data_IF_031710770160
#
_entry.id   IF_031710770160
#
_cell.length_a   1.000
_cell.length_b   1.000
_cell.length_c   1.000
_cell.angle_alpha   90.00
_cell.angle_beta   90.00
_cell.angle_gamma   90.00
#
_symmetry.space_group_name_H-M   'P 1'
#
loop_
_entity.id
_entity.type
_entity.pdbx_description
1 polymer ?
#
# COMPACT_ATOMS: atom_id res chain seq x y z
N UNK A 1 -43.21 46.82 -15.15
CA UNK A 1 -43.22 45.65 -14.55
C UNK A 1 -41.98 45.38 -15.31
N UNK A 2 -40.82 45.37 -13.74
CA UNK A 2 -39.81 45.43 -13.82
C UNK A 2 -39.39 43.77 -13.86
N UNK A 3 -38.48 42.93 -14.96
CA UNK A 3 -38.42 41.55 -13.86
C UNK A 3 -36.95 41.35 -13.75
N UNK A 4 -36.87 41.05 -12.40
CA UNK A 4 -35.51 40.77 -12.05
C UNK A 4 -34.55 39.36 -12.10
N UNK A 5 -34.50 39.56 -12.98
CA UNK A 5 -33.50 38.05 -13.57
C UNK A 5 -32.39 37.76 -12.29
N UNK A 6 -32.86 36.98 -11.82
CA UNK A 6 -31.87 36.52 -10.64
C UNK A 6 -30.69 35.85 -10.71
N UNK A 7 -29.82 35.93 -11.38
CA UNK A 7 -28.48 35.69 -11.88
C UNK A 7 -27.94 34.48 -10.63
N UNK A 8 -27.90 33.41 -10.51
CA UNK A 8 -27.27 32.71 -9.40
C UNK A 8 -26.02 32.28 -10.32
N UNK A 9 -25.15 32.74 -9.71
CA UNK A 9 -23.58 32.25 -10.09
C UNK A 9 -23.45 31.02 -8.98
N UNK A 10 -23.37 29.98 -10.02
CA UNK A 10 -22.66 28.85 -9.14
C UNK A 10 -21.48 28.87 -9.31
N UNK A 11 -20.86 29.24 -8.25
CA UNK A 11 -19.33 29.12 -7.61
C UNK A 11 -18.84 27.72 -7.58
N UNK A 12 -18.12 26.81 -8.74
CA UNK A 12 -17.90 25.40 -8.81
C UNK A 12 -16.46 25.70 -7.24
N UNK A 13 -17.06 25.15 -6.50
CA UNK A 13 -15.73 24.74 -5.49
C UNK A 13 -15.00 23.43 -6.02
N UNK A 14 -13.91 23.53 -6.15
CA UNK A 14 -12.91 22.47 -7.17
C UNK A 14 -12.05 21.74 -5.88
N UNK A 15 -13.11 21.18 -5.19
CA UNK A 15 -12.18 20.17 -4.76
C UNK A 15 -10.94 19.58 -5.02
N UNK A 16 -9.78 20.11 -4.77
CA UNK A 16 -8.37 19.24 -5.00
C UNK A 16 -8.48 17.86 -4.01
N UNK A 17 -8.97 16.99 -4.70
CA UNK A 17 -8.82 15.59 -3.59
C UNK A 17 -7.37 15.36 -3.69
N UNK A 18 -6.32 15.91 -2.57
CA UNK A 18 -5.36 14.93 -2.86
C UNK A 18 -5.30 13.38 -2.60
N UNK A 19 -4.75 12.82 -4.37
CA UNK A 19 -4.72 11.61 -4.37
C UNK A 19 -3.79 10.75 -3.79
N UNK A 20 -4.00 9.70 -2.30
CA UNK A 20 -3.37 9.17 -1.59
C UNK A 20 -3.17 7.81 -1.79
N UNK A 21 -2.21 7.12 -2.24
CA UNK A 21 -2.28 5.52 -1.67
C UNK A 21 -3.26 4.68 -0.82
N UNK A 22 -4.40 4.00 -1.54
CA UNK A 22 -4.99 3.51 -0.79
C UNK A 22 -4.24 2.21 -0.47
N UNK A 23 -3.37 2.19 0.64
CA UNK A 23 -3.20 0.99 1.28
C UNK A 23 -3.84 -0.38 1.93
N UNK A 24 -3.62 -1.50 1.38
CA UNK A 24 -4.56 -2.41 1.60
C UNK A 24 -3.38 -3.74 2.20
N UNK A 25 -4.39 -4.83 3.20
CA UNK A 25 -3.23 -5.75 3.50
C UNK A 25 -2.95 -6.46 2.13
N UNK A 26 -1.89 -7.68 2.39
CA UNK A 26 -2.02 -8.77 1.43
C UNK A 26 -2.92 -9.58 0.93
N UNK A 27 -3.74 -9.73 2.13
CA UNK A 27 -5.13 -10.86 2.01
C UNK A 27 -6.41 -10.14 1.45
N UNK A 28 -6.23 -8.78 1.94
CA UNK A 28 -7.05 -8.07 1.08
C UNK A 28 -6.56 -7.80 -0.26
N UNK A 29 -5.33 -7.66 -0.96
CA UNK A 29 -5.11 -7.54 -2.28
C UNK A 29 -5.55 -8.65 -3.09
N UNK A 30 -5.34 -10.22 -2.27
CA UNK A 30 -5.16 -11.42 -3.17
C UNK A 30 -7.24 -11.69 -3.00
N UNK A 31 -7.94 -10.95 -2.30
CA UNK A 31 -9.21 -11.43 -2.28
C UNK A 31 -9.55 -10.63 -3.62
N UNK A 32 -8.99 -9.57 -3.61
CA UNK A 32 -9.64 -8.35 -4.41
C UNK A 32 -9.20 -8.63 -6.27
N UNK A 33 -8.17 -9.34 -6.07
CA UNK A 33 -7.53 -10.25 -7.00
C UNK A 33 -8.41 -11.49 -7.89
N UNK A 34 -9.35 -12.15 -6.99
CA UNK A 34 -10.35 -13.24 -7.37
C UNK A 34 -11.30 -12.73 -7.88
N UNK A 35 -11.99 -12.00 -7.78
CA UNK A 35 -13.18 -10.83 -8.66
C UNK A 35 -12.77 -9.70 -9.74
N UNK A 36 -11.30 -9.33 -9.69
CA UNK A 36 -11.01 -8.29 -10.50
C UNK A 36 -9.36 -8.56 -10.67
N UNK A 37 -9.14 -8.97 -11.63
CA UNK A 37 -7.84 -9.61 -11.51
C UNK A 37 -6.51 -8.15 -11.91
N UNK A 38 -5.38 -8.24 -10.62
CA UNK A 38 -4.86 -7.03 -11.47
C UNK A 38 -3.59 -7.05 -10.48
N UNK A 39 -2.68 -6.65 -10.86
CA UNK A 39 -1.10 -6.53 -10.52
C UNK A 39 -1.49 -6.15 -8.94
N UNK A 40 -0.01 -6.68 -8.13
CA UNK A 40 0.15 -5.99 -6.67
C UNK A 40 1.51 -5.46 -7.06
N UNK A 41 1.56 -4.44 -5.96
CA UNK A 41 2.53 -3.87 -5.78
C UNK A 41 2.52 -3.71 -4.60
N UNK A 42 4.01 -4.14 -3.75
CA UNK A 42 4.01 -3.97 -2.14
C UNK A 42 4.91 -3.13 -1.56
N UNK A 43 4.44 -2.28 -1.04
CA UNK A 43 5.95 -1.14 0.05
C UNK A 43 6.17 -2.54 1.32
N UNK A 44 7.99 -2.52 0.90
CA UNK A 44 8.56 -3.92 2.18
C UNK A 44 8.69 -2.86 2.76
N UNK A 45 8.65 -2.56 4.28
CA UNK A 45 9.84 -1.32 5.20
C UNK A 45 9.75 -2.23 6.43
N UNK A 46 10.70 -1.56 7.20
CA UNK A 46 10.43 -1.69 9.05
C UNK A 46 10.13 -0.38 9.14
N UNK A 47 9.38 0.01 10.62
CA UNK A 47 9.50 1.10 11.21
C UNK A 47 10.78 1.78 11.79
N UNK A 48 11.63 1.60 11.32
CA UNK A 48 13.22 2.19 11.78
C UNK A 48 13.90 2.83 10.65
N UNK A 49 13.57 2.16 9.59
CA UNK A 49 13.83 2.37 8.02
C UNK A 49 13.86 3.57 7.76
N UNK A 50 15.06 4.68 7.75
CA UNK A 50 14.88 6.01 7.31
C UNK A 50 14.39 6.12 5.43
N UNK A 51 15.19 5.20 4.56
CA UNK A 51 14.54 5.45 3.47
C UNK A 51 13.31 5.36 2.80
N UNK A 52 12.76 4.50 3.63
CA UNK A 52 11.01 3.91 3.92
C UNK A 52 10.25 5.35 4.05
N UNK A 53 10.92 5.95 4.86
CA UNK A 53 10.16 7.13 5.31
C UNK A 53 10.17 8.20 4.18
N UNK A 54 11.47 8.37 3.71
CA UNK A 54 11.75 9.34 2.30
C UNK A 54 11.05 8.57 1.21
N UNK A 55 10.68 6.80 1.21
CA UNK A 55 10.04 6.40 -0.27
C UNK A 55 8.56 7.05 -0.03
N UNK A 56 8.21 6.89 1.14
CA UNK A 56 6.64 7.35 1.56
C UNK A 56 6.16 8.61 0.93
N UNK A 57 7.42 9.61 1.65
CA UNK A 57 6.94 11.28 0.95
C UNK A 57 7.07 11.30 -0.04
N UNK A 58 8.37 11.13 -1.11
CA UNK A 58 8.54 11.67 -2.03
C UNK A 58 7.99 11.16 -3.01
N UNK A 59 7.96 9.58 -3.03
CA UNK A 59 7.58 8.72 -3.87
C UNK A 59 5.95 8.35 -4.07
N UNK A 60 5.41 7.97 -3.13
CA UNK A 60 3.79 7.66 -2.79
C UNK A 60 3.19 8.66 -1.92
N UNK A 61 3.81 9.65 -1.57
CA UNK A 61 3.05 10.82 -1.36
C UNK A 61 2.66 11.62 -2.52
N UNK A 62 2.81 11.91 -3.70
CA UNK A 62 3.37 12.35 -5.19
C UNK A 62 1.63 11.92 -5.83
N UNK A 63 0.95 13.02 -5.48
CA UNK A 63 -0.15 12.65 -6.44
C UNK A 63 -0.83 12.19 -7.49
N UNK A 64 0.38 12.26 -8.10
CA UNK A 64 0.10 11.21 -9.96
C UNK A 64 0.51 9.95 -9.64
N UNK A 65 1.80 10.11 -8.66
CA UNK A 65 2.16 8.66 -8.70
C UNK A 65 1.22 7.70 -7.75
N UNK A 66 0.48 8.73 -6.84
CA UNK A 66 -0.94 7.81 -6.12
C UNK A 66 -1.73 7.27 -6.63
N UNK A 67 -2.30 8.55 -7.64
CA UNK A 67 -3.99 8.22 -8.97
C UNK A 67 -3.40 6.75 -9.62
N UNK A 68 -2.11 6.81 -10.14
CA UNK A 68 -1.16 5.94 -11.30
C UNK A 68 -1.31 4.22 -10.57
N UNK A 69 -1.17 4.56 -9.36
CA UNK A 69 -1.00 3.21 -8.46
C UNK A 69 -2.23 2.43 -7.95
N UNK A 70 -3.26 3.87 -7.89
CA UNK A 70 -4.50 3.33 -7.26
C UNK A 70 -5.28 2.64 -8.22
N UNK A 71 -4.74 3.28 -9.39
CA UNK A 71 -5.44 2.73 -10.32
C UNK A 71 -5.26 1.89 -11.51
N UNK A 72 -3.87 1.23 -11.62
CA UNK A 72 -3.26 0.06 -11.87
C UNK A 72 -3.06 -1.10 -10.78
N UNK A 73 -2.77 -0.56 -9.29
CA UNK A 73 -2.18 -2.37 -8.98
C UNK A 73 -3.26 -2.06 -7.72
N UNK A 74 -3.03 -3.25 -6.82
CA UNK A 74 -4.08 -3.28 -5.96
C UNK A 74 -2.52 -3.01 -4.85
N UNK A 75 -2.62 -1.75 -4.28
CA UNK A 75 -1.48 -0.98 -3.59
C UNK A 75 -1.47 -1.98 -1.96
N UNK A 76 -0.25 -2.72 -1.36
CA UNK A 76 0.23 -3.22 -0.24
C UNK A 76 0.96 -2.75 0.28
N UNK A 77 0.95 -2.58 1.80
CA UNK A 77 1.68 -2.03 2.68
C UNK A 77 2.18 -3.23 3.56
N UNK A 78 3.42 -3.21 3.54
CA UNK A 78 4.08 -4.64 4.59
C UNK A 78 5.09 -4.37 5.14
N UNK A 79 4.84 -4.52 6.68
CA UNK A 79 5.65 -4.88 7.43
C UNK A 79 6.84 -5.94 7.65
N UNK A 80 8.07 -5.52 7.12
CA UNK A 80 8.65 -6.77 6.96
C UNK A 80 9.55 -7.87 8.64
N UNK A 81 8.75 -6.38 9.15
CA UNK A 81 9.37 -7.34 10.98
C UNK A 81 8.02 -7.05 11.53
N UNK A 82 6.50 -7.21 11.25
CA UNK A 82 5.39 -6.84 11.49
C UNK A 82 5.40 -8.10 12.50
N UNK A 83 3.85 -8.18 13.04
CA UNK A 83 3.37 -9.30 12.94
C UNK A 83 1.78 -9.67 12.60
N UNK A 84 1.64 -8.96 11.68
CA UNK A 84 0.08 -9.57 11.04
C UNK A 84 0.76 -10.81 10.11
N UNK A 85 -0.43 -11.48 10.03
CA UNK A 85 -0.62 -12.90 9.53
C UNK A 85 -1.04 -12.40 8.07
N UNK A 86 -0.45 -13.30 6.94
CA UNK A 86 -0.20 -13.25 5.58
C UNK A 86 -0.98 -14.90 5.08
N UNK A 87 -1.96 -14.98 4.66
CA UNK A 87 -2.22 -16.13 3.49
C UNK A 87 -1.87 -16.46 2.08
N UNK A 88 -0.85 -17.05 2.28
CA UNK A 88 -0.53 -17.13 0.91
C UNK A 88 0.42 -18.57 0.30
N UNK A 89 -0.54 -19.04 -1.06
CA UNK A 89 -0.65 -20.45 -1.67
C UNK A 89 -0.61 -21.11 -0.96
N UNK A 90 -1.45 -21.33 0.12
CA UNK A 90 -2.52 -22.28 1.24
C UNK A 90 -1.46 -22.53 2.21
N UNK A 91 -0.12 -21.37 2.29
CA UNK A 91 0.34 -21.35 3.79
C UNK A 91 -0.26 -19.99 4.13
N UNK A 92 -0.12 -20.24 5.78
CA UNK A 92 -0.11 -18.63 6.54
C UNK A 92 1.69 -18.58 7.57
N UNK A 93 1.73 -17.68 6.80
CA UNK A 93 2.92 -16.55 7.32
C UNK A 93 2.67 -15.82 8.47
N UNK A 94 3.51 -16.01 9.81
CA UNK A 94 3.17 -15.37 10.93
C UNK A 94 4.80 -14.61 11.33
N UNK A 95 4.70 -13.97 12.37
CA UNK A 95 6.38 -13.74 12.53
C UNK A 95 6.63 -13.94 14.37
N UNK A 96 6.09 -15.18 14.90
CA UNK A 96 6.62 -15.79 15.84
C UNK A 96 7.33 -15.78 16.91
N UNK A 97 8.03 -14.59 16.28
CA UNK A 97 9.43 -14.04 17.52
C UNK A 97 8.99 -12.97 17.70
N UNK A 98 8.07 -12.06 16.79
CA UNK A 98 7.57 -10.80 17.16
C UNK A 98 7.81 -10.26 18.80
N UNK A 99 8.53 -9.06 19.17
CA UNK A 99 8.49 -8.71 20.57
C UNK A 99 7.91 -7.42 20.37
N UNK A 100 6.97 -7.01 21.33
CA UNK A 100 5.77 -5.54 21.04
C UNK A 100 6.61 -4.93 21.80
N UNK A 101 7.52 -5.45 22.54
CA UNK A 101 8.26 -4.41 23.51
C UNK A 101 9.80 -3.60 23.14
N UNK A 102 10.28 -4.50 21.66
CA UNK A 102 11.42 -3.90 20.95
C UNK A 102 10.86 -2.84 20.78
N UNK A 103 11.95 -1.19 20.65
CA UNK A 103 11.85 -0.01 20.00
C UNK A 103 12.84 -0.28 18.66
N UNK A 104 12.46 -0.45 17.64
CA UNK A 104 13.49 -0.43 16.51
C UNK A 104 13.07 -1.31 15.70
N UNK A 105 14.66 -2.41 15.63
CA UNK A 105 14.26 -3.66 14.96
C UNK A 105 13.85 -4.79 15.50
N UNK A 106 13.16 -5.26 14.88
CA UNK A 106 12.31 -6.86 15.54
C UNK A 106 12.38 -7.85 14.74
N UNK A 107 12.28 -9.02 14.81
CA UNK A 107 12.57 -9.96 14.20
C UNK A 107 11.53 -9.98 12.66
N UNK A 108 12.34 -11.01 11.42
CA UNK A 108 11.66 -11.01 10.20
C UNK A 108 10.39 -11.36 10.56
N UNK A 109 9.48 -10.75 9.36
CA UNK A 109 8.15 -11.79 9.29
C UNK A 109 8.77 -13.12 8.19
N UNK A 110 8.10 -14.10 8.49
CA UNK A 110 8.15 -15.54 7.59
C UNK A 110 7.83 -14.96 6.03
N UNK A 111 7.08 -14.21 5.99
CA UNK A 111 6.76 -13.94 4.89
C UNK A 111 7.53 -13.07 3.96
N UNK A 112 8.53 -12.33 4.75
CA UNK A 112 9.77 -11.64 4.35
C UNK A 112 11.01 -12.70 3.86
N UNK A 113 11.03 -13.49 4.46
CA UNK A 113 12.31 -14.46 4.39
C UNK A 113 11.61 -15.42 3.38
N UNK A 114 10.30 -15.65 2.79
CA UNK A 114 10.03 -16.49 2.12
C UNK A 114 10.14 -15.52 0.55
N UNK A 115 9.81 -14.61 0.50
CA UNK A 115 10.54 -13.58 -0.51
C UNK A 115 11.69 -13.34 -0.48
N UNK A 116 12.66 -13.68 -0.05
CA UNK A 116 14.27 -13.47 0.03
C UNK A 116 14.48 -12.00 0.26
N UNK A 117 13.79 -11.34 1.22
CA UNK A 117 14.08 -9.58 0.75
C UNK A 117 15.21 -8.92 2.08
N UNK A 118 16.17 -8.81 1.87
CA UNK A 118 17.21 -8.84 2.88
C UNK A 118 17.43 -7.24 3.23
N UNK A 119 16.64 -6.45 2.30
CA UNK A 119 17.12 -5.25 2.52
C UNK A 119 16.14 -4.32 2.25
N UNK A 120 15.77 -2.72 2.67
CA UNK A 120 14.54 -1.87 3.23
C UNK A 120 15.02 -0.45 2.59
N UNK A 121 13.76 -0.10 1.73
CA UNK A 121 12.66 -0.34 1.13
C UNK A 121 13.37 -1.45 -0.13
N UNK A 122 12.04 -2.47 -0.25
CA UNK A 122 12.17 -2.75 -1.18
C UNK A 122 10.41 -2.62 -1.51
N UNK A 123 10.42 -2.22 -2.80
CA UNK A 123 9.19 -2.91 -3.52
C UNK A 123 9.12 -3.71 -4.37
N UNK A 124 8.31 -4.75 -4.35
CA UNK A 124 7.94 -6.18 -5.06
C UNK A 124 6.38 -6.09 -5.56
N UNK A 125 6.71 -6.55 -6.55
CA UNK A 125 5.48 -6.77 -7.42
C UNK A 125 5.03 -8.35 -7.51
N UNK A 126 3.91 -8.48 -8.11
CA UNK A 126 3.59 -9.89 -8.21
C UNK A 126 2.15 -9.90 -9.29
N UNK A 127 1.75 -10.34 -10.06
CA UNK A 127 1.00 -10.61 -11.50
C UNK A 127 -0.36 -10.76 -10.97
N UNK A 128 -1.52 -11.10 -12.08
CA UNK A 128 -2.61 -10.69 -11.60
C UNK A 128 -2.79 -12.16 -11.17
N UNK A 129 -2.07 -13.42 -11.07
CA UNK A 129 -2.13 -14.26 -10.97
C UNK A 129 -1.90 -14.54 -9.36
N UNK A 130 -0.90 -13.88 -8.65
CA UNK A 130 0.10 -13.32 -8.00
C UNK A 130 1.27 -14.32 -7.70
N UNK A 131 1.96 -14.23 -8.82
CA UNK A 131 3.14 -14.94 -8.90
C UNK A 131 3.85 -13.75 -8.77
N UNK A 132 4.86 -14.06 -7.52
CA UNK A 132 6.01 -12.84 -7.68
C UNK A 132 7.12 -12.92 -8.71
N UNK A 133 7.54 -11.33 -8.87
CA UNK A 133 8.19 -11.22 -10.09
C UNK A 133 9.57 -10.59 -9.53
#
# INVERSE_FOLDING_TARGET
MVSRSLLILFVGFSFFVTAQVKWMSFDEALTAQKTSPRNIIVDVYTTWCGPCKMLDKNTFGNAEVSAFINENFYPVKFNAEGNSKVNFNGNVFENPKYDPSRQGRNARHQFTVYLGITGYPTVAFFDENANYL
#
